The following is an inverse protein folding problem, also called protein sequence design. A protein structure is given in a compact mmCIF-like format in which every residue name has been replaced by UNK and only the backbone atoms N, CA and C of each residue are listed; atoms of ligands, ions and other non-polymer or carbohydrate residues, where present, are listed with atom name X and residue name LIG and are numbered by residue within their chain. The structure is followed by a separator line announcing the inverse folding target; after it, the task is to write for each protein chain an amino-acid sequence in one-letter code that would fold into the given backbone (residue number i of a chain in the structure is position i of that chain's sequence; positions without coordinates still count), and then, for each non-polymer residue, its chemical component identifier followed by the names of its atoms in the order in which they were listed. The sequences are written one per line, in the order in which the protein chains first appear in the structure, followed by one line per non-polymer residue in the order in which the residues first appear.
data_IF_631092323065
#
_entry.id   IF_631092323065
#
_cell.length_a   1.000
_cell.length_b   1.000
_cell.length_c   1.000
_cell.angle_alpha   90.00
_cell.angle_beta   90.00
_cell.angle_gamma   90.00
#
_symmetry.space_group_name_H-M   'P 1'
#
loop_
_entity.id
_entity.type
_entity.pdbx_description
1 polymer ?
#
# COMPACT_ATOMS: atom_id res chain seq x y z
N UNK A 1 -6.97 -3.01 15.17
CA UNK A 1 -8.17 -2.66 14.15
C UNK A 1 -9.39 -3.12 14.52
N UNK A 2 -9.55 -3.34 15.73
CA UNK A 2 -11.14 -3.91 16.34
C UNK A 2 -11.72 -3.00 16.33
N UNK A 3 -11.77 -1.55 16.28
CA UNK A 3 -12.89 -0.51 16.12
C UNK A 3 -13.95 -0.93 14.47
N UNK A 4 -13.14 -1.40 13.22
CA UNK A 4 -13.34 -1.23 12.38
C UNK A 4 -14.93 -2.35 12.28
N UNK A 5 -15.84 -2.97 12.98
CA UNK A 5 -16.88 -4.01 13.05
C UNK A 5 -17.68 -3.07 13.55
N UNK A 6 -17.65 -1.91 14.02
CA UNK A 6 -18.49 -0.71 14.62
C UNK A 6 -18.83 -0.10 13.23
N UNK A 7 -18.17 0.05 12.10
CA UNK A 7 -18.07 1.13 11.18
C UNK A 7 -18.30 0.29 10.04
N UNK A 8 -19.49 -0.36 9.66
CA UNK A 8 -19.66 -1.66 8.40
C UNK A 8 -19.26 -0.95 6.86
N UNK A 9 -20.06 0.43 6.69
CA UNK A 9 -19.95 0.77 5.89
C UNK A 9 -18.53 1.68 5.89
N UNK A 10 -17.64 1.53 6.36
CA UNK A 10 -16.40 2.43 6.42
C UNK A 10 -15.86 1.95 4.71
N UNK A 11 -15.54 3.02 3.96
CA UNK A 11 -15.02 2.78 2.60
C UNK A 11 -13.77 3.33 2.31
N UNK A 12 -13.13 4.23 3.50
CA UNK A 12 -12.08 4.93 3.81
C UNK A 12 -11.71 4.96 4.98
N UNK A 13 -9.73 4.63 5.26
CA UNK A 13 -9.42 4.53 6.26
C UNK A 13 -8.25 5.66 6.11
N UNK A 14 -7.94 6.05 7.10
CA UNK A 14 -6.57 7.40 7.05
C UNK A 14 -6.08 6.42 8.53
N UNK A 15 -4.70 6.45 8.34
CA UNK A 15 -3.78 6.00 9.28
C UNK A 15 -2.45 6.65 8.96
N UNK A 16 -2.55 7.18 10.86
CA UNK A 16 -1.62 7.94 11.14
C UNK A 16 0.16 7.68 11.15
N UNK A 17 0.08 6.16 11.97
CA UNK A 17 1.08 5.29 11.73
C UNK A 17 0.76 3.46 11.99
N UNK A 18 1.63 2.85 11.12
CA UNK A 18 1.32 1.20 11.28
C UNK A 18 2.56 1.12 11.81
N UNK A 19 2.89 0.15 12.49
CA UNK A 19 4.11 -0.50 13.04
C UNK A 19 3.58 -1.94 13.41
N UNK A 20 3.39 -2.95 12.21
CA UNK A 20 3.50 -4.15 12.01
C UNK A 20 5.08 -4.78 12.63
N UNK A 21 4.86 -5.63 13.32
CA UNK A 21 5.99 -6.15 13.67
C UNK A 21 5.62 -7.91 14.19
N UNK A 22 6.25 -8.13 13.29
CA UNK A 22 5.87 -9.70 12.75
C UNK A 22 6.92 -10.60 13.85
N UNK A 23 6.54 -10.65 15.13
CA UNK A 23 7.47 -10.95 15.61
C UNK A 23 7.97 -12.59 15.40
N UNK A 24 9.29 -12.75 15.71
CA UNK A 24 9.70 -13.82 15.21
C UNK A 24 9.97 -15.38 16.25
N UNK A 25 9.08 -15.18 17.50
CA UNK A 25 8.06 -15.47 18.13
C UNK A 25 7.11 -15.97 17.91
N UNK A 26 6.25 -16.90 17.77
CA UNK A 26 5.39 -17.85 17.30
C UNK A 26 4.04 -17.01 17.77
N UNK A 27 2.65 -16.63 17.17
CA UNK A 27 1.47 -16.29 17.48
C UNK A 27 0.93 -17.23 18.85
N UNK A 28 1.73 -16.21 19.60
CA UNK A 28 0.54 -15.93 20.62
C UNK A 28 0.09 -15.13 21.30
N UNK A 29 -0.66 -14.93 21.09
CA UNK A 29 -1.87 -13.83 21.59
C UNK A 29 -1.99 -12.28 20.99
N UNK A 30 -1.60 -12.32 19.98
CA UNK A 30 -1.96 -10.53 19.20
C UNK A 30 -3.32 -11.16 18.40
N UNK A 31 -4.65 -10.74 19.38
CA UNK A 31 -5.80 -11.09 18.56
C UNK A 31 -5.88 -10.77 16.88
N UNK A 32 -5.84 -11.68 15.89
CA UNK A 32 -6.20 -11.53 14.33
C UNK A 32 -7.78 -10.44 14.29
N UNK A 33 -7.74 -9.83 13.73
CA UNK A 33 -9.16 -8.97 13.32
C UNK A 33 -10.12 -10.31 13.79
N UNK A 34 -11.28 -9.77 14.38
CA UNK A 34 -12.10 -10.96 14.14
C UNK A 34 -12.67 -11.49 12.50
N UNK A 35 -13.69 -12.38 12.42
CA UNK A 35 -14.33 -12.67 11.18
C UNK A 35 -15.11 -11.27 10.63
N UNK A 36 -15.61 -10.76 11.49
CA UNK A 36 -17.11 -9.32 11.74
C UNK A 36 -15.78 -8.59 10.88
N UNK A 37 -14.62 -7.89 11.85
CA UNK A 37 -13.70 -6.99 11.54
C UNK A 37 -13.48 -7.17 9.99
N UNK A 38 -12.77 -8.12 9.42
CA UNK A 38 -12.20 -8.84 8.03
C UNK A 38 -13.75 -8.60 7.21
N UNK A 39 -14.61 -9.21 7.64
CA UNK A 39 -15.57 -8.80 6.64
C UNK A 39 -15.96 -7.28 5.96
N UNK A 40 -15.89 -6.94 7.07
CA UNK A 40 -16.10 -4.93 7.27
C UNK A 40 -15.11 -3.99 6.49
N UNK A 41 -13.68 -4.93 6.77
CA UNK A 41 -12.74 -4.41 6.38
C UNK A 41 -12.39 -4.96 4.81
N UNK A 42 -13.31 -5.30 4.09
CA UNK A 42 -13.50 -5.77 3.00
C UNK A 42 -14.33 -4.98 1.70
N UNK A 43 -14.89 -3.83 2.32
CA UNK A 43 -15.60 -2.86 2.55
C UNK A 43 -14.65 -1.51 1.82
N UNK A 44 -13.58 -1.77 2.37
CA UNK A 44 -12.47 -0.53 2.38
C UNK A 44 -12.20 -0.40 1.40
N UNK A 45 -11.91 0.52 0.25
CA UNK A 45 -11.60 0.88 -1.14
C UNK A 45 -10.56 1.88 -0.94
N UNK A 46 -10.33 2.91 0.04
CA UNK A 46 -9.26 3.67 0.14
C UNK A 46 -8.81 3.90 1.16
N UNK A 47 -7.02 3.74 0.85
CA UNK A 47 -6.50 3.40 2.26
C UNK A 47 -5.08 4.83 2.22
N UNK A 48 -5.09 5.31 3.27
CA UNK A 48 -3.78 6.56 3.52
C UNK A 48 -2.89 5.72 4.49
N UNK A 49 -1.78 5.91 4.35
CA UNK A 49 -0.74 5.68 5.40
C UNK A 49 -0.09 6.70 5.60
N UNK A 50 0.02 7.44 5.96
CA UNK A 50 0.86 8.74 6.46
C UNK A 50 2.48 8.40 6.91
N UNK A 51 2.41 7.19 7.85
CA UNK A 51 3.95 7.14 7.52
C UNK A 51 3.99 5.28 8.04
N UNK A 52 4.54 5.34 6.82
CA UNK A 52 4.60 3.53 6.38
C UNK A 52 6.82 3.61 6.92
N UNK A 53 6.49 2.75 7.94
CA UNK A 53 8.33 1.85 8.31
C UNK A 53 9.17 1.04 7.93
N UNK A 54 7.88 0.00 7.12
CA UNK A 54 8.85 -1.29 6.14
C UNK A 54 7.36 -1.66 5.29
N UNK A 55 8.11 -2.44 4.71
CA UNK A 55 7.21 -3.47 3.42
C UNK A 55 6.10 -4.48 4.55
N UNK A 56 6.26 -4.64 5.36
CA UNK A 56 5.44 -5.51 5.89
C UNK A 56 3.81 -4.80 6.32
N UNK A 57 4.82 -3.37 7.18
CA UNK A 57 2.98 -2.69 7.14
C UNK A 57 2.29 -2.98 5.95
N UNK A 58 2.68 -2.79 4.90
CA UNK A 58 1.85 -2.88 3.42
C UNK A 58 1.50 -3.99 3.26
N UNK A 59 1.89 -5.06 3.32
CA UNK A 59 1.57 -6.19 3.26
C UNK A 59 0.51 -6.27 4.45
N UNK A 60 0.41 -6.22 5.50
CA UNK A 60 -0.43 -6.20 6.74
C UNK A 60 -1.67 -5.28 6.12
N UNK A 61 -1.69 -4.43 5.45
CA UNK A 61 -2.45 -3.22 5.39
C UNK A 61 -3.50 -3.82 3.77
N UNK A 62 -2.88 -4.53 2.99
CA UNK A 62 -3.01 -5.41 1.40
C UNK A 62 -4.02 -6.89 1.99
N UNK A 63 -3.55 -7.27 3.25
CA UNK A 63 -4.36 -8.70 3.73
C UNK A 63 -5.65 -7.95 4.50
N UNK A 64 -5.54 -6.76 4.92
CA UNK A 64 -6.49 -6.65 5.82
C UNK A 64 -7.88 -5.77 5.53
N UNK A 65 -7.31 -4.98 3.73
CA UNK A 65 -8.16 -4.46 3.70
C UNK A 65 -8.20 -5.22 1.71
N UNK A 66 -8.47 -6.50 1.85
CA UNK A 66 -8.33 -7.12 0.55
C UNK A 66 -9.16 -6.40 -0.81
N UNK A 67 -10.18 -5.35 -0.70
CA UNK A 67 -10.50 -5.17 -1.92
C UNK A 67 -9.96 -3.24 -2.01
N UNK A 68 -8.96 -3.37 -1.68
CA UNK A 68 -8.82 -1.93 -1.51
C UNK A 68 -8.36 -1.58 -3.31
N UNK A 69 -9.10 -0.61 -3.84
CA UNK A 69 -9.11 -0.25 -4.63
C UNK A 69 -7.28 1.35 -5.09
N UNK A 70 -7.60 1.79 -4.11
CA UNK A 70 -6.99 3.01 -4.42
C UNK A 70 -5.48 3.17 -2.43
N UNK A 71 -4.22 2.99 -2.50
CA UNK A 71 -3.80 2.50 -1.83
C UNK A 71 -2.96 4.18 -1.56
N UNK A 72 -2.76 5.18 -0.75
CA UNK A 72 -1.86 6.22 -0.83
C UNK A 72 -0.75 6.05 0.76
N UNK A 73 0.50 6.24 0.26
CA UNK A 73 1.55 5.85 1.26
C UNK A 73 2.55 6.93 1.41
N UNK A 74 3.23 8.09 2.57
CA UNK A 74 4.14 8.31 2.72
C UNK A 74 5.31 7.69 3.07
N UNK A 75 6.18 7.77 2.12
CA UNK A 75 7.74 7.22 2.55
C UNK A 75 8.24 8.41 3.53
N UNK A 76 9.19 7.55 4.55
CA UNK A 76 10.29 8.26 5.12
C UNK A 76 11.65 8.83 4.34
N UNK A 77 11.75 9.71 4.66
CA UNK A 77 13.30 10.48 3.52
C UNK A 77 14.30 9.16 3.52
N UNK A 78 14.40 8.43 4.01
CA UNK A 78 15.48 7.47 3.65
C UNK A 78 15.16 5.87 3.28
N UNK A 79 13.78 5.94 2.80
CA UNK A 79 13.53 4.86 2.22
C UNK A 79 14.10 4.63 0.46
N UNK A 80 14.38 3.59 0.18
CA UNK A 80 14.93 3.48 -0.89
C UNK A 80 13.85 2.93 -1.96
N UNK A 81 13.22 4.10 -2.67
CA UNK A 81 12.28 4.47 -3.32
C UNK A 81 11.77 3.27 -4.44
N UNK A 82 12.59 2.67 -5.08
CA UNK A 82 12.76 1.75 -6.40
C UNK A 82 12.69 0.28 -5.48
N UNK A 83 13.31 0.15 -4.38
CA UNK A 83 13.41 -1.09 -4.20
C UNK A 83 11.90 -1.51 -3.15
N UNK A 84 11.35 -0.47 -2.15
CA UNK A 84 9.98 -0.45 -1.96
C UNK A 84 8.78 -0.39 -2.95
N UNK A 85 9.13 0.59 -4.34
CA UNK A 85 8.01 0.56 -5.41
C UNK A 85 7.88 -1.23 -6.16
N UNK A 86 9.01 -1.86 -6.39
CA UNK A 86 9.20 -2.90 -6.73
C UNK A 86 8.86 -4.07 -5.73
N UNK A 87 9.11 -3.97 -4.91
CA UNK A 87 8.47 -4.72 -3.51
C UNK A 87 7.20 -5.08 -3.42
N UNK A 88 5.80 -3.32 -3.32
CA UNK A 88 5.08 -3.50 -3.64
C UNK A 88 4.11 -4.14 -4.78
N UNK A 89 4.58 -3.45 -5.86
CA UNK A 89 4.08 -3.98 -7.13
C UNK A 89 4.63 -6.12 -7.35
N UNK A 90 5.36 -6.32 -6.67
CA UNK A 90 5.33 -7.59 -6.58
C UNK A 90 4.42 -8.34 -6.02
N UNK A 91 4.35 -7.84 -4.75
CA UNK A 91 2.99 -8.57 -3.78
C UNK A 91 1.59 -8.17 -3.89
N UNK A 92 1.53 -7.17 -4.88
CA UNK A 92 0.26 -6.87 -5.78
C UNK A 92 -0.06 -7.32 -6.53
N UNK A 93 1.13 -8.20 -7.65
CA UNK A 93 1.08 -8.79 -8.84
C UNK A 93 0.49 -10.46 -8.50
N UNK A 94 0.99 -10.57 -7.15
CA UNK A 94 1.00 -12.08 -6.46
C UNK A 94 -0.72 -11.97 -5.76
N UNK A 95 -1.31 -11.17 -5.16
CA UNK A 95 -2.01 -11.53 -4.16
C UNK A 95 -3.49 -10.56 -4.18
N UNK A 96 -2.97 -9.26 -5.47
CA UNK A 96 -3.78 -8.51 -5.01
C UNK A 96 -4.23 -7.31 -6.64
N UNK A 97 -3.41 -7.93 -7.57
CA UNK A 97 -3.68 -7.49 -8.95
C UNK A 97 -5.35 -7.07 -9.38
N UNK A 98 -6.43 -8.00 -8.80
CA UNK A 98 -7.75 -7.70 -9.39
C UNK A 98 -8.50 -6.42 -8.59
N UNK A 99 -8.36 -5.87 -7.75
CA UNK A 99 -8.75 -4.83 -6.96
C UNK A 99 -7.94 -3.47 -6.80
N UNK A 100 -6.65 -3.56 -6.64
CA UNK A 100 -5.99 -2.55 -6.46
C UNK A 100 -5.50 -2.07 -7.49
N UNK A 101 -5.72 -0.37 -8.31
CA UNK A 101 -5.66 0.20 -9.37
C UNK A 101 -4.91 1.63 -9.24
N UNK A 102 -4.66 1.49 -7.99
CA UNK A 102 -3.64 2.81 -8.37
C UNK A 102 -2.80 2.77 -7.04
N UNK A 103 -1.72 3.71 -6.83
CA UNK A 103 -1.19 3.48 -5.78
C UNK A 103 -0.29 5.62 -6.24
N UNK A 104 -0.70 5.87 -4.82
CA UNK A 104 -0.17 7.06 -4.38
C UNK A 104 1.26 7.15 -3.53
N UNK A 105 2.37 7.83 -3.51
CA UNK A 105 3.45 8.02 -3.01
C UNK A 105 3.88 9.21 -3.02
N UNK A 106 4.09 9.57 -2.01
CA UNK A 106 4.30 10.98 -1.29
C UNK A 106 5.73 11.03 -0.70
N UNK A 107 6.71 11.85 -1.43
CA UNK A 107 7.83 11.67 -1.72
C UNK A 107 8.54 13.44 -1.40
N UNK A 108 8.55 13.87 -0.58
CA UNK A 108 9.19 15.24 -0.56
C UNK A 108 10.63 15.28 -1.52
N UNK A 109 11.53 14.54 -1.74
CA UNK A 109 12.65 15.12 -2.75
C UNK A 109 12.25 14.65 -4.06
N UNK A 110 10.89 13.88 -4.36
CA UNK A 110 10.84 13.88 -5.98
C UNK A 110 10.27 14.81 -7.22
N UNK A 111 11.19 13.90 -7.98
CA UNK A 111 11.74 14.82 -9.49
C UNK A 111 11.32 14.04 -10.44
N UNK A 112 11.48 14.24 -11.89
CA UNK A 112 11.05 14.31 -13.13
C UNK A 112 12.34 12.79 -13.27
N UNK A 113 13.46 13.11 -12.72
CA UNK A 113 14.37 12.06 -12.74
C UNK A 113 14.07 10.73 -12.20
N UNK A 114 13.11 10.68 -11.01
CA UNK A 114 12.74 9.95 -10.55
C UNK A 114 12.02 9.12 -10.93
N UNK A 115 10.96 9.44 -11.39
CA UNK A 115 10.20 9.36 -12.49
C UNK A 115 10.20 8.59 -13.48
N UNK A 116 11.59 9.02 -14.70
CA UNK A 116 11.84 8.04 -15.36
C UNK A 116 12.79 7.00 -14.39
N UNK A 117 13.29 7.18 -13.88
CA UNK A 117 14.19 5.66 -13.58
C UNK A 117 13.29 4.95 -12.84
N UNK A 118 11.70 5.21 -12.09
CA UNK A 118 10.92 4.31 -11.44
C UNK A 118 10.00 3.93 -13.04
N UNK A 119 9.35 4.66 -14.13
CA UNK A 119 9.09 3.89 -14.63
C UNK A 119 9.91 3.08 -16.12
N UNK A 120 11.00 3.47 -16.01
CA UNK A 120 11.91 2.26 -16.40
C UNK A 120 12.61 1.30 -15.83
N UNK A 121 12.80 1.19 -14.39
CA UNK A 121 11.85 -0.31 -13.64
C UNK A 121 11.13 -1.01 -14.29
N UNK A 122 9.81 -0.49 -13.83
CA UNK A 122 8.78 -1.53 -14.20
C UNK A 122 8.75 -1.76 -15.66
N UNK A 123 9.31 -0.86 -16.53
CA UNK A 123 9.12 -1.18 -17.80
C UNK A 123 10.34 -2.53 -17.77
N UNK A 124 11.05 -2.52 -17.97
CA UNK A 124 12.77 -3.49 -17.88
C UNK A 124 12.26 -4.51 -17.14
N UNK A 125 11.71 -5.08 -16.01
CA UNK A 125 11.51 -5.71 -14.90
C UNK A 125 9.75 -6.65 -15.62
N UNK A 126 9.37 -5.52 -16.37
CA UNK A 126 7.71 -5.86 -16.37
C UNK A 126 6.63 -6.31 -15.28
N UNK A 127 7.13 -4.97 -14.73
CA UNK A 127 6.49 -5.39 -12.99
C UNK A 127 4.71 -4.76 -13.51
N UNK A 128 4.73 -4.08 -14.44
CA UNK A 128 3.36 -3.74 -14.40
C UNK A 128 3.36 -3.31 -15.96
N UNK A 129 1.45 -3.63 -16.33
CA UNK A 129 0.98 -3.62 -17.90
C UNK A 129 0.06 -2.27 -17.72
N UNK A 130 0.72 -1.69 -18.82
CA UNK A 130 -1.09 -0.90 -19.10
C UNK A 130 -0.90 0.24 -18.17
N UNK A 131 -0.44 0.88 -17.75
CA UNK A 131 0.40 2.04 -16.11
C UNK A 131 0.72 3.26 -16.93
N UNK A 132 -0.19 3.86 -16.17
CA UNK A 132 0.42 5.23 -16.37
C UNK A 132 0.97 6.34 -14.91
N UNK A 133 2.86 6.52 -15.10
CA UNK A 133 3.00 7.16 -14.25
C UNK A 133 2.97 8.65 -14.18
N UNK A 134 3.10 9.22 -13.02
CA UNK A 134 3.06 10.86 -13.13
C UNK A 134 3.40 11.66 -11.85
N UNK A 135 4.24 12.40 -11.86
CA UNK A 135 4.38 13.41 -10.49
C UNK A 135 3.36 14.80 -10.50
N UNK A 136 2.73 15.04 -9.05
CA UNK A 136 1.99 15.97 -9.18
C UNK A 136 2.37 16.78 -7.67
N UNK A 137 2.97 17.70 -7.86
CA UNK A 137 4.09 18.24 -6.33
C UNK A 137 4.58 17.58 -5.65
N UNK A 138 4.29 16.80 -4.37
CA UNK A 138 5.52 15.92 -4.15
C UNK A 138 4.91 14.35 -4.08
N UNK A 139 3.90 14.06 -4.74
CA UNK A 139 3.08 12.85 -5.12
C UNK A 139 3.06 12.53 -6.69
N UNK A 140 3.76 10.97 -6.50
CA UNK A 140 4.19 10.18 -7.49
C UNK A 140 2.85 9.21 -7.34
N UNK A 141 2.10 9.55 -8.86
CA UNK A 141 0.73 8.25 -9.06
C UNK A 141 0.98 7.50 -10.18
N UNK A 142 0.76 6.27 -9.61
CA UNK A 142 0.99 5.00 -10.39
C UNK A 142 -0.95 4.87 -10.76
N UNK A 143 -1.22 4.61 -11.72
CA UNK A 143 -2.34 4.28 -12.32
C UNK A 143 -2.45 3.06 -12.96
N UNK A 144 -2.73 1.92 -13.14
CA UNK A 144 -3.39 0.90 -13.98
C UNK A 144 -4.62 -0.11 -14.66
N UNK A 145 -5.05 -0.67 -15.14
CA UNK A 145 -6.36 -1.25 -15.36
C UNK A 145 -6.13 -2.78 -14.75
#
# INVERSE_FOLDING_TARGET
MQIIHLLPDLISLKISALFYYESIIGFGDHEFPTTSALEHASNIKYVCLEMTFTMDDISFLMSFCPHMEYLNVECIENMNIQSFLRETLNKINQNHHKYLHALCIYIITADEQMIKQLKQMIDDEKLLLNYTIYRQLYNIYLKWK
#
